data_IF_475636617505
#
_entry.id   IF_475636617505
#
_cell.length_a   1.000
_cell.length_b   1.000
_cell.length_c   1.000
_cell.angle_alpha   90.00
_cell.angle_beta   90.00
_cell.angle_gamma   90.00
#
_symmetry.space_group_name_H-M   'P 1'
#
loop_
_entity.id
_entity.type
_entity.pdbx_description
1 polymer ?
#
# COMPACT_ATOMS: atom_id res chain seq x y z
N UNK A 1 33.24 75.91 -6.42
CA UNK A 1 32.17 76.93 -5.75
C UNK A 1 31.72 75.74 -4.79
N UNK A 2 32.01 76.24 -3.28
CA UNK A 2 33.13 75.68 -2.48
C UNK A 2 32.96 75.61 -0.92
N UNK A 3 33.72 75.65 -0.23
CA UNK A 3 33.90 75.47 1.09
C UNK A 3 35.02 74.85 2.08
N UNK A 4 36.21 74.47 1.80
CA UNK A 4 36.80 75.12 2.35
C UNK A 4 36.78 75.34 4.22
N UNK A 5 37.28 75.09 5.06
CA UNK A 5 38.81 75.29 5.42
C UNK A 5 39.48 74.78 7.05
N UNK A 6 40.58 73.95 6.82
CA UNK A 6 41.89 74.76 7.57
C UNK A 6 42.24 74.33 8.83
N UNK A 7 43.43 73.74 8.96
CA UNK A 7 44.81 73.35 9.84
C UNK A 7 44.55 74.29 11.08
N UNK A 8 44.71 73.14 12.28
CA UNK A 8 45.97 73.29 12.63
C UNK A 8 47.08 72.36 13.52
N UNK A 9 48.43 72.73 13.72
CA UNK A 9 49.45 71.64 13.89
C UNK A 9 50.00 71.97 15.30
N UNK A 10 51.14 71.74 16.08
CA UNK A 10 51.66 70.40 16.52
C UNK A 10 51.88 71.03 18.20
N UNK A 11 52.15 69.76 18.51
CA UNK A 11 53.09 70.31 20.23
C UNK A 11 53.92 68.71 20.47
N UNK A 12 55.38 68.67 20.14
CA UNK A 12 55.93 67.73 20.55
C UNK A 12 56.72 67.93 22.50
N UNK A 13 56.42 67.07 23.46
CA UNK A 13 57.31 66.54 24.07
C UNK A 13 57.73 64.77 24.81
N UNK A 14 58.73 64.31 24.27
CA UNK A 14 60.21 64.57 24.47
C UNK A 14 60.29 64.21 25.99
N UNK A 15 61.12 62.62 26.10
CA UNK A 15 61.81 62.09 26.98
C UNK A 15 61.19 60.98 27.50
N UNK A 16 61.47 59.55 27.11
CA UNK A 16 62.99 58.90 28.15
C UNK A 16 62.66 58.37 29.14
N UNK A 17 62.79 56.84 29.46
CA UNK A 17 63.48 56.32 28.96
C UNK A 17 63.66 54.67 29.50
N UNK A 18 64.48 53.84 29.09
CA UNK A 18 65.19 52.48 29.64
C UNK A 18 64.36 51.24 29.57
N UNK A 19 65.38 50.48 28.44
CA UNK A 19 65.51 49.21 28.21
C UNK A 19 64.14 47.73 28.94
N UNK A 20 64.49 46.82 27.82
CA UNK A 20 64.62 45.80 28.30
C UNK A 20 64.91 45.04 27.06
N UNK A 21 65.37 44.29 26.30
CA UNK A 21 65.48 42.83 25.43
C UNK A 21 65.27 41.41 25.97
N UNK A 22 65.03 40.65 24.77
CA UNK A 22 65.19 40.57 23.81
C UNK A 22 63.45 40.17 23.03
N UNK A 23 63.15 39.40 21.92
CA UNK A 23 61.81 39.13 21.61
C UNK A 23 61.81 37.80 21.49
N UNK A 24 61.59 36.84 22.60
CA UNK A 24 60.90 35.87 22.55
C UNK A 24 59.67 35.44 21.66
N UNK A 25 59.78 34.65 20.67
CA UNK A 25 58.27 34.23 19.71
C UNK A 25 57.41 33.28 20.32
N UNK A 26 56.26 34.65 20.70
CA UNK A 26 54.81 33.91 21.39
C UNK A 26 54.32 33.08 20.43
N UNK A 27 54.37 31.68 19.96
CA UNK A 27 53.44 30.92 19.51
C UNK A 27 52.16 31.42 19.76
N UNK A 28 50.81 30.87 18.34
CA UNK A 28 49.62 31.39 19.25
C UNK A 28 49.09 30.07 19.95
N UNK A 29 48.61 30.18 20.74
CA UNK A 29 47.78 29.38 21.60
C UNK A 29 47.14 28.28 20.66
N UNK A 30 46.84 26.93 20.46
CA UNK A 30 46.06 26.53 19.73
C UNK A 30 44.76 26.59 20.00
N UNK A 31 43.86 27.17 19.50
CA UNK A 31 42.42 27.37 19.48
C UNK A 31 41.83 25.83 19.57
N UNK A 32 41.65 25.56 20.53
CA UNK A 32 40.34 24.30 20.89
C UNK A 32 39.53 24.09 19.97
N UNK A 33 39.52 23.71 18.46
CA UNK A 33 38.41 23.28 17.44
C UNK A 33 37.16 22.79 18.58
N UNK A 34 36.27 23.57 18.72
CA UNK A 34 34.95 22.75 19.76
C UNK A 34 33.91 21.87 18.26
N UNK A 35 35.08 20.42 18.15
CA UNK A 35 34.67 20.28 16.92
C UNK A 35 32.62 19.90 17.51
N UNK A 36 32.08 20.89 16.56
CA UNK A 36 30.41 20.32 16.41
C UNK A 36 30.34 19.12 16.34
N UNK A 37 29.74 18.06 17.18
CA UNK A 37 29.51 17.14 17.60
C UNK A 37 28.07 16.90 16.00
N UNK A 38 28.11 16.77 15.10
CA UNK A 38 26.81 16.34 14.01
C UNK A 38 26.50 15.18 15.05
N UNK A 39 24.78 15.74 14.77
CA UNK A 39 24.15 14.02 15.63
C UNK A 39 24.40 13.19 14.50
N UNK A 40 24.65 11.93 14.69
CA UNK A 40 25.00 10.91 13.90
C UNK A 40 23.84 10.85 13.24
N UNK A 41 24.36 10.95 12.11
CA UNK A 41 23.03 10.98 10.50
C UNK A 41 22.51 9.41 11.39
N UNK A 42 20.97 9.27 11.28
CA UNK A 42 20.30 8.11 11.44
C UNK A 42 20.41 7.51 10.11
N UNK A 43 20.29 5.84 10.67
CA UNK A 43 20.94 5.32 9.75
C UNK A 43 19.55 5.36 8.31
N UNK A 44 19.92 4.95 7.37
CA UNK A 44 19.24 5.15 6.23
C UNK A 44 17.93 4.06 6.56
N UNK A 45 18.26 2.60 7.29
CA UNK A 45 17.57 1.61 7.87
C UNK A 45 16.43 2.24 8.43
N UNK A 46 16.81 2.96 9.27
CA UNK A 46 15.95 3.48 10.56
C UNK A 46 14.63 4.85 10.27
N UNK A 47 15.70 5.21 9.29
CA UNK A 47 14.59 6.38 8.34
C UNK A 47 13.55 5.48 7.28
N UNK A 48 14.04 4.69 6.61
CA UNK A 48 13.49 3.70 6.02
C UNK A 48 12.05 3.19 7.20
N UNK A 49 12.43 2.58 7.76
CA UNK A 49 11.54 1.58 8.87
C UNK A 49 10.26 3.00 9.21
N UNK A 50 10.88 4.75 9.54
CA UNK A 50 9.99 5.44 10.11
C UNK A 50 9.14 5.69 8.99
N UNK A 51 10.01 5.81 7.62
CA UNK A 51 8.77 5.93 6.86
C UNK A 51 7.57 5.06 6.32
N UNK A 52 8.30 3.79 6.30
CA UNK A 52 7.52 2.58 6.53
C UNK A 52 6.23 2.40 8.06
N UNK A 53 6.42 2.69 8.77
CA UNK A 53 5.50 2.97 10.08
C UNK A 53 4.59 4.38 9.42
N UNK A 54 4.81 5.69 9.07
CA UNK A 54 4.57 7.14 9.00
C UNK A 54 3.56 7.11 7.88
N UNK A 55 4.03 6.09 6.51
CA UNK A 55 3.07 5.74 5.45
C UNK A 55 1.96 4.83 4.89
N UNK A 56 2.72 3.40 5.36
CA UNK A 56 2.31 2.04 4.70
C UNK A 56 1.39 1.32 5.46
N UNK A 57 1.74 1.68 7.21
CA UNK A 57 1.40 1.42 8.32
C UNK A 57 0.61 1.89 9.30
N UNK A 58 -0.07 3.14 9.02
CA UNK A 58 -0.16 3.92 9.93
C UNK A 58 -1.43 3.82 11.19
N UNK A 59 -1.02 3.88 12.62
CA UNK A 59 -2.13 3.36 13.20
C UNK A 59 -3.48 3.64 13.13
N UNK A 60 -4.58 3.32 12.33
CA UNK A 60 -5.50 4.16 11.66
C UNK A 60 -6.94 3.09 12.46
N UNK A 61 -6.71 3.74 13.71
CA UNK A 61 -7.83 3.63 15.15
C UNK A 61 -7.74 2.38 15.25
N UNK A 62 -8.83 1.83 16.50
CA UNK A 62 -9.23 0.67 17.27
C UNK A 62 -8.46 -0.50 17.30
N UNK A 63 -9.36 -0.90 15.68
CA UNK A 63 -9.15 -2.09 15.17
C UNK A 63 -8.16 -2.79 14.72
N UNK A 64 -7.40 -1.70 14.06
CA UNK A 64 -6.05 -2.00 13.52
C UNK A 64 -5.12 -1.70 14.64
N UNK A 65 -5.18 -1.64 15.68
CA UNK A 65 -4.37 -0.73 16.26
C UNK A 65 -3.41 -1.94 17.17
N UNK A 66 -3.82 -3.21 17.37
CA UNK A 66 -2.92 -4.74 18.25
C UNK A 66 -2.34 -5.06 16.60
N UNK A 67 -2.91 -5.05 15.67
CA UNK A 67 -2.13 -5.68 14.25
C UNK A 67 -0.91 -4.44 14.01
N UNK A 68 -1.32 -2.78 14.08
CA UNK A 68 0.03 -1.72 14.04
C UNK A 68 1.17 -2.36 15.38
N UNK A 69 0.60 -2.40 16.45
CA UNK A 69 1.01 -3.06 17.95
C UNK A 69 2.03 -3.96 17.62
N UNK A 70 1.47 -5.11 17.06
CA UNK A 70 2.23 -6.72 16.91
C UNK A 70 3.72 -5.62 15.48
N UNK A 71 3.31 -5.48 14.45
CA UNK A 71 4.21 -5.21 13.63
C UNK A 71 5.74 -4.46 14.49
N UNK A 72 5.28 -3.19 14.92
CA UNK A 72 6.42 -2.38 15.99
C UNK A 72 7.09 -3.14 16.39
N UNK A 73 6.20 -3.99 17.66
CA UNK A 73 7.06 -5.01 18.77
C UNK A 73 7.80 -5.98 17.92
N UNK A 74 7.45 -6.51 16.43
CA UNK A 74 8.25 -7.57 15.51
C UNK A 74 9.26 -7.08 14.95
N UNK A 75 9.06 -5.69 14.93
CA UNK A 75 9.91 -5.24 13.99
C UNK A 75 11.63 -4.66 14.85
N UNK A 76 11.15 -4.25 16.20
CA UNK A 76 11.86 -3.81 17.05
C UNK A 76 12.39 -5.47 18.36
N UNK A 77 11.84 -6.46 18.42
CA UNK A 77 11.82 -7.55 19.07
C UNK A 77 12.99 -8.15 18.23
N UNK A 78 13.23 -8.31 17.17
CA UNK A 78 13.69 -9.11 16.37
C UNK A 78 15.49 -8.54 15.89
N UNK A 79 16.24 -9.45 15.59
CA UNK A 79 17.55 -9.25 15.35
C UNK A 79 17.84 -8.50 13.86
N UNK A 80 18.71 -7.84 12.82
CA UNK A 80 18.77 -6.98 11.72
C UNK A 80 18.66 -8.60 10.72
N UNK A 81 19.01 -9.39 11.04
CA UNK A 81 18.98 -10.52 10.13
C UNK A 81 17.36 -10.86 9.65
N UNK A 82 16.33 -10.66 10.73
CA UNK A 82 15.15 -11.19 10.91
C UNK A 82 14.49 -10.65 9.74
N UNK A 83 13.71 -11.81 8.47
CA UNK A 83 12.95 -11.18 7.60
C UNK A 83 11.78 -10.14 7.31
N UNK A 84 11.13 -9.71 8.03
CA UNK A 84 10.41 -8.84 8.32
C UNK A 84 10.83 -7.73 9.01
N UNK A 85 11.94 -7.45 9.47
CA UNK A 85 12.83 -6.34 9.64
C UNK A 85 13.05 -5.90 8.32
N UNK A 86 14.09 -6.63 7.46
CA UNK A 86 14.66 -6.38 6.86
C UNK A 86 13.51 -5.79 5.59
N UNK A 87 12.77 -6.47 5.47
CA UNK A 87 12.02 -5.98 4.26
C UNK A 87 10.84 -4.62 4.68
N UNK A 88 10.57 -4.36 6.10
CA UNK A 88 10.24 -3.30 6.38
C UNK A 88 10.73 -2.21 5.98
N UNK A 89 12.17 -2.48 6.37
CA UNK A 89 13.09 -1.25 5.98
C UNK A 89 13.90 -0.77 4.41
N UNK A 90 13.46 -2.37 3.81
CA UNK A 90 13.62 -2.11 2.20
C UNK A 90 12.28 -1.29 1.55
N UNK A 91 11.24 -1.49 2.16
CA UNK A 91 10.39 -1.28 1.44
C UNK A 91 10.35 0.66 1.67
N UNK A 92 10.43 1.15 2.86
CA UNK A 92 9.95 2.30 3.56
C UNK A 92 11.34 2.79 2.74
N UNK A 93 12.17 2.19 2.47
CA UNK A 93 13.62 3.40 1.87
C UNK A 93 12.92 3.34 0.57
N UNK A 94 12.40 1.91 -0.26
CA UNK A 94 11.98 2.94 -1.90
C UNK A 94 10.49 3.56 -1.62
N UNK A 95 10.00 3.58 -0.68
CA UNK A 95 9.29 4.79 -0.45
C UNK A 95 9.55 6.59 -0.40
N UNK A 96 10.69 6.32 0.47
CA UNK A 96 11.34 7.39 0.71
C UNK A 96 12.11 8.01 -0.69
N UNK A 97 12.85 6.85 -1.33
CA UNK A 97 13.43 7.13 -2.05
C UNK A 97 12.51 7.93 -3.50
N UNK A 98 11.13 7.10 -3.18
CA UNK A 98 10.82 7.31 -4.71
C UNK A 98 9.86 9.15 -4.48
N UNK A 99 9.45 9.33 -3.04
CA UNK A 99 8.77 10.89 -2.83
C UNK A 99 10.03 11.60 -2.88
N UNK A 100 10.75 11.62 -2.04
CA UNK A 100 12.29 12.28 -2.54
C UNK A 100 13.49 12.95 -3.28
N UNK A 101 13.20 11.71 -4.24
CA UNK A 101 14.11 11.58 -5.62
C UNK A 101 15.70 11.29 -4.97
N UNK A 102 15.54 9.93 -4.25
CA UNK A 102 17.18 9.70 -4.10
C UNK A 102 17.67 8.63 -4.12
N UNK A 103 18.72 8.75 -5.31
CA UNK A 103 19.29 7.83 -6.30
C UNK A 103 20.22 7.12 -4.95
N UNK A 104 20.72 7.38 -4.37
CA UNK A 104 21.50 6.22 -3.00
C UNK A 104 20.25 5.37 -2.23
N UNK A 105 19.69 6.31 -1.86
CA UNK A 105 18.59 5.08 -1.09
C UNK A 105 17.83 4.05 -1.60
N UNK A 106 17.61 4.45 -2.87
CA UNK A 106 17.05 3.41 -3.89
C UNK A 106 17.93 2.07 -4.35
N UNK A 107 19.24 2.41 -4.28
CA UNK A 107 20.62 1.53 -4.21
C UNK A 107 20.66 0.69 -3.07
N UNK A 108 20.43 1.67 -1.84
CA UNK A 108 20.64 0.33 -0.72
C UNK A 108 18.90 -0.38 -0.34
N UNK A 109 17.76 0.18 -0.83
CA UNK A 109 16.65 -0.18 -0.95
C UNK A 109 16.81 -1.76 -1.35
N UNK A 110 17.53 -1.97 -2.31
CA UNK A 110 17.28 -2.93 -3.27
C UNK A 110 18.15 -4.30 -2.58
N UNK A 111 19.49 -3.90 -2.06
CA UNK A 111 20.14 -4.01 -1.27
C UNK A 111 20.05 -4.90 -0.13
N UNK A 112 18.94 -3.93 0.91
CA UNK A 112 18.27 -4.74 1.66
C UNK A 112 17.26 -5.59 1.40
N UNK A 113 16.18 -5.07 0.11
CA UNK A 113 15.69 -6.33 -0.38
C UNK A 113 15.90 -7.84 -0.75
N UNK A 114 17.11 -7.65 -1.08
CA UNK A 114 18.31 -8.96 -1.22
C UNK A 114 18.97 -9.55 0.21
N UNK A 115 18.63 -8.85 1.15
CA UNK A 115 18.72 -9.51 2.64
C UNK A 115 17.68 -10.07 2.84
N UNK A 116 16.54 -9.37 2.55
CA UNK A 116 15.02 -10.41 2.63
C UNK A 116 14.95 -11.51 2.52
N UNK A 117 14.80 -11.03 1.05
CA UNK A 117 15.04 -12.40 0.26
C UNK A 117 15.86 -14.28 0.86
N UNK A 118 17.20 -13.23 1.26
CA UNK A 118 17.99 -14.80 1.77
C UNK A 118 17.21 -14.92 3.06
N UNK A 119 16.80 -13.96 4.07
CA UNK A 119 16.45 -14.52 5.08
C UNK A 119 15.12 -15.10 5.01
N UNK A 120 14.37 -14.64 4.41
CA UNK A 120 12.99 -15.50 4.07
C UNK A 120 13.42 -16.56 3.26
N UNK A 121 13.82 -17.20 2.54
CA UNK A 121 14.43 -18.49 1.94
C UNK A 121 15.20 -19.51 3.56
N UNK A 122 15.66 -18.60 4.38
CA UNK A 122 16.17 -19.54 5.59
C UNK A 122 14.73 -19.56 6.69
N UNK A 123 13.50 -18.41 7.01
CA UNK A 123 12.59 -18.74 7.66
C UNK A 123 11.61 -20.09 6.54
N UNK A 124 11.94 -20.11 5.31
CA UNK A 124 10.85 -21.12 4.58
C UNK A 124 11.45 -22.58 4.80
N UNK A 125 12.67 -22.40 4.54
CA UNK A 125 13.73 -23.93 5.43
C UNK A 125 12.87 -24.16 6.57
N UNK A 126 12.76 -23.65 7.52
CA UNK A 126 12.22 -24.03 8.81
C UNK A 126 10.56 -24.42 8.81
N UNK A 127 10.11 -25.25 8.60
CA UNK A 127 8.83 -25.73 8.85
C UNK A 127 7.65 -24.79 9.96
N UNK A 128 8.35 -24.80 11.04
CA UNK A 128 7.31 -24.17 11.88
C UNK A 128 7.59 -22.33 11.35
N UNK A 129 8.26 -22.08 11.05
CA UNK A 129 8.49 -20.31 10.88
C UNK A 129 7.41 -20.25 9.37
N UNK A 130 7.70 -21.12 8.46
CA UNK A 130 7.11 -21.06 6.73
C UNK A 130 5.47 -20.66 7.17
N UNK A 131 5.55 -21.41 8.06
CA UNK A 131 3.15 -20.90 8.16
C UNK A 131 3.30 -19.83 9.13
N UNK A 132 4.26 -19.18 9.91
CA UNK A 132 4.37 -17.93 10.99
C UNK A 132 3.56 -17.03 10.22
N UNK A 133 2.96 -16.21 11.09
CA UNK A 133 2.35 -15.23 11.07
C UNK A 133 3.60 -13.65 9.96
N UNK A 134 4.67 -13.93 10.97
CA UNK A 134 5.62 -13.27 10.58
C UNK A 134 6.55 -13.65 9.25
N UNK A 135 6.21 -14.81 9.04
CA UNK A 135 6.74 -15.19 7.31
C UNK A 135 5.95 -14.81 6.58
N UNK A 136 4.59 -14.95 7.00
CA UNK A 136 3.26 -14.58 6.21
C UNK A 136 3.01 -12.79 5.95
N UNK A 137 3.50 -12.26 6.57
CA UNK A 137 3.15 -10.82 6.59
C UNK A 137 4.34 -10.16 5.82
N UNK A 138 6.28 -11.00 5.70
CA UNK A 138 7.23 -10.77 5.56
C UNK A 138 7.43 -11.33 3.91
N UNK A 139 6.32 -11.56 3.39
CA UNK A 139 6.13 -12.38 2.12
C UNK A 139 4.87 -11.26 1.48
N UNK A 140 3.72 -10.62 2.07
CA UNK A 140 2.88 -9.47 1.58
C UNK A 140 3.89 -8.43 1.58
N UNK A 141 5.07 -7.84 2.31
CA UNK A 141 5.52 -7.04 2.32
C UNK A 141 6.75 -6.89 1.04
N UNK A 142 7.23 -8.08 0.91
CA UNK A 142 8.18 -8.54 -0.43
C UNK A 142 7.45 -8.26 -1.87
N UNK A 143 6.23 -8.95 -1.74
CA UNK A 143 4.97 -8.58 -2.92
C UNK A 143 4.88 -6.59 -3.26
N UNK A 144 4.64 -6.19 -1.49
CA UNK A 144 4.52 -4.78 -1.90
C UNK A 144 5.72 -4.20 -2.58
N UNK A 145 7.16 -4.61 -2.08
CA UNK A 145 8.45 -3.70 -2.57
C UNK A 145 8.12 -4.18 -4.07
N UNK A 146 8.21 -4.93 -4.47
CA UNK A 146 7.58 -4.78 -5.91
C UNK A 146 6.71 -3.87 -6.85
N UNK A 147 5.73 -3.54 -6.06
CA UNK A 147 4.98 -2.60 -5.91
C UNK A 147 5.48 -1.73 -5.85
N UNK A 148 5.60 -1.07 -5.32
CA UNK A 148 6.51 0.00 -4.44
C UNK A 148 7.71 0.87 -5.66
N UNK A 149 8.72 -0.38 -6.24
CA UNK A 149 9.56 -0.29 -6.68
C UNK A 149 9.45 -0.51 -8.01
N UNK A 150 7.94 -0.36 -8.74
CA UNK A 150 7.85 0.04 -9.81
C UNK A 150 7.88 0.80 -10.86
N UNK A 151 8.88 0.94 -11.59
CA UNK A 151 9.81 1.95 -12.49
C UNK A 151 9.53 1.17 -14.19
N UNK A 152 9.48 0.13 -14.19
CA UNK A 152 9.13 -0.82 -15.58
C UNK A 152 8.04 -2.08 -15.61
N UNK A 153 7.50 -2.59 -16.34
CA UNK A 153 6.35 -3.77 -16.54
C UNK A 153 7.68 -4.49 -15.90
N UNK A 154 8.22 -4.90 -16.39
CA UNK A 154 9.30 -5.96 -16.44
C UNK A 154 9.60 -6.74 -14.54
N UNK A 155 8.81 -5.98 -13.59
CA UNK A 155 8.63 -6.59 -12.63
C UNK A 155 7.87 -7.44 -12.03
N UNK A 156 6.51 -6.92 -13.26
CA UNK A 156 5.37 -8.09 -12.94
C UNK A 156 6.03 -9.40 -12.62
N UNK A 157 6.64 -10.12 -13.01
CA UNK A 157 6.82 -11.31 -12.69
C UNK A 157 7.70 -11.60 -11.18
N UNK A 158 8.16 -10.59 -10.74
CA UNK A 158 8.80 -11.20 -9.39
C UNK A 158 7.66 -10.63 -8.75
N UNK A 159 6.62 -10.04 -8.96
CA UNK A 159 5.25 -9.33 -8.04
C UNK A 159 4.47 -10.80 -8.02
N UNK A 160 4.23 -11.37 -9.45
CA UNK A 160 3.37 -12.70 -9.39
C UNK A 160 4.02 -13.77 -8.74
N UNK A 161 5.37 -14.26 -8.93
CA UNK A 161 6.21 -14.79 -7.83
C UNK A 161 5.53 -15.09 -6.40
N UNK A 162 5.98 -13.65 -5.91
CA UNK A 162 5.49 -13.67 -4.40
C UNK A 162 4.09 -14.42 -4.11
N UNK A 163 3.33 -13.86 -5.09
CA UNK A 163 1.59 -13.79 -5.27
C UNK A 163 1.31 -15.52 -5.29
N UNK A 164 1.99 -16.48 -6.19
CA UNK A 164 2.00 -17.67 -5.97
C UNK A 164 2.83 -18.37 -4.71
N UNK A 165 3.65 -17.71 -4.10
CA UNK A 165 4.12 -18.31 -2.90
C UNK A 165 3.64 -17.87 -1.77
N UNK A 166 2.99 -16.80 -1.93
CA UNK A 166 1.85 -16.70 -0.84
C UNK A 166 0.44 -17.54 -0.78
N UNK A 167 0.09 -17.57 -1.62
CA UNK A 167 -1.04 -18.58 -2.27
C UNK A 167 -0.77 -20.19 -2.10
N UNK A 168 0.33 -20.52 -1.71
CA UNK A 168 1.09 -21.73 -0.88
C UNK A 168 1.00 -21.60 0.30
N UNK A 169 1.79 -20.41 0.63
CA UNK A 169 2.04 -20.61 2.09
C UNK A 169 0.48 -20.43 2.79
N UNK A 170 -0.95 -19.47 2.03
CA UNK A 170 -1.74 -19.66 2.65
C UNK A 170 -2.32 -21.07 2.88
N UNK A 171 -2.26 -22.00 1.62
CA UNK A 171 -2.47 -23.06 1.59
C UNK A 171 -2.58 -24.25 2.98
N UNK A 172 -0.89 -23.63 3.16
CA UNK A 172 -0.40 -24.89 4.42
C UNK A 172 -0.31 -24.19 5.54
N UNK A 173 -1.02 -22.49 6.00
CA UNK A 173 -1.75 -22.21 7.14
C UNK A 173 -2.83 -22.75 7.78
N UNK A 174 -3.60 -23.30 5.82
CA UNK A 174 -5.12 -23.73 6.72
C UNK A 174 -6.09 -23.13 6.98
N UNK A 175 -7.04 -23.62 7.97
CA UNK A 175 -8.01 -23.36 8.56
C UNK A 175 -7.37 -22.49 9.79
N UNK A 176 -6.51 -23.06 10.07
CA UNK A 176 -5.80 -22.13 11.48
C UNK A 176 -5.45 -21.24 12.01
N UNK A 177 -5.12 -20.23 10.70
CA UNK A 177 -4.41 -18.77 10.80
C UNK A 177 -6.37 -18.24 11.17
N UNK A 178 -7.45 -19.02 10.91
CA UNK A 178 -8.19 -18.00 11.55
C UNK A 178 -8.77 -18.03 12.92
N UNK A 179 -8.47 -18.79 14.21
CA UNK A 179 -8.40 -18.61 15.12
C UNK A 179 -7.79 -17.62 15.73
N UNK A 180 -7.10 -16.48 15.18
CA UNK A 180 -6.43 -15.61 15.61
C UNK A 180 -7.05 -14.22 14.47
N UNK A 181 -7.15 -13.07 15.44
CA UNK A 181 -7.41 -12.19 14.09
C UNK A 181 -6.76 -11.63 13.62
N UNK A 182 -5.03 -11.81 14.11
CA UNK A 182 -3.86 -11.70 12.77
C UNK A 182 -3.85 -12.53 11.91
N UNK A 183 -4.04 -13.67 11.84
CA UNK A 183 -4.37 -14.56 10.58
C UNK A 183 -5.52 -13.75 9.66
N UNK A 184 -6.79 -13.88 9.70
CA UNK A 184 -7.68 -13.28 9.51
C UNK A 184 -6.99 -12.05 8.61
N UNK A 185 -6.18 -10.92 9.46
CA UNK A 185 -5.93 -9.55 8.99
C UNK A 185 -5.19 -9.81 7.96
N UNK A 186 -4.10 -10.85 8.17
CA UNK A 186 -3.42 -11.03 6.59
C UNK A 186 -3.82 -11.62 5.57
N UNK A 187 -5.10 -12.64 6.02
CA UNK A 187 -5.51 -13.40 5.10
C UNK A 187 -6.09 -11.92 3.88
N UNK A 188 -6.96 -11.07 4.51
CA UNK A 188 -7.70 -10.18 3.60
C UNK A 188 -7.01 -9.45 3.19
N UNK A 189 -5.83 -8.88 4.05
CA UNK A 189 -4.64 -8.17 3.13
C UNK A 189 -3.97 -8.86 1.60
N UNK A 190 -3.53 -10.25 1.92
CA UNK A 190 -3.21 -10.82 0.86
C UNK A 190 -4.24 -11.34 -0.28
N UNK A 191 -5.14 -11.77 0.00
CA UNK A 191 -6.13 -12.47 -0.61
C UNK A 191 -5.99 -11.21 -2.34
N UNK A 192 -6.20 -10.19 -1.87
CA UNK A 192 -6.34 -8.75 -2.86
C UNK A 192 -5.61 -9.44 -4.01
N UNK A 193 -4.34 -9.30 -3.42
CA UNK A 193 -3.07 -9.68 -4.89
C UNK A 193 -3.23 -10.85 -5.14
N UNK A 194 -3.67 -11.95 -4.79
CA UNK A 194 -4.07 -13.57 -5.44
C UNK A 194 -5.53 -13.04 -6.99
N UNK A 195 -6.54 -11.96 -6.13
CA UNK A 195 -7.62 -11.98 -7.16
C UNK A 195 -6.92 -11.22 -8.22
N UNK A 196 -5.88 -10.00 -7.80
CA UNK A 196 -5.88 -9.18 -8.68
C UNK A 196 -4.88 -9.90 -10.01
N UNK A 197 -4.06 -11.00 -9.24
CA UNK A 197 -3.15 -11.41 -9.85
C UNK A 197 -4.05 -12.72 -11.18
N UNK A 198 -4.88 -13.47 -10.64
CA UNK A 198 -6.34 -13.85 -11.22
C UNK A 198 -6.68 -13.25 -12.65
N UNK A 199 -7.32 -11.60 -12.13
CA UNK A 199 -8.11 -11.08 -13.12
C UNK A 199 -6.97 -10.96 -14.41
N UNK A 200 -5.48 -10.28 -13.76
CA UNK A 200 -4.68 -9.83 -15.15
C UNK A 200 -4.28 -11.21 -15.58
N UNK A 201 -4.16 -12.39 -15.34
CA UNK A 201 -3.69 -13.69 -16.19
C UNK A 201 -4.27 -13.99 -17.02
N UNK A 202 -5.87 -13.35 -16.45
CA UNK A 202 -7.47 -14.16 -16.93
C UNK A 202 -6.99 -16.14 -16.44
N UNK A 203 -6.58 -16.19 -14.94
CA UNK A 203 -7.29 -17.09 -14.86
C UNK A 203 -7.42 -17.80 -13.43
N UNK A 204 -8.40 -19.16 -13.50
CA UNK A 204 -9.12 -19.43 -12.19
C UNK A 204 -8.73 -18.99 -10.98
N UNK A 205 -9.54 -18.77 -10.03
CA UNK A 205 -8.95 -18.78 -8.75
C UNK A 205 -8.52 -20.09 -7.92
N UNK A 206 -6.97 -19.84 -7.33
CA UNK A 206 -6.96 -21.16 -7.14
C UNK A 206 -7.48 -21.82 -5.74
N UNK A 207 -7.94 -23.03 -5.83
CA UNK A 207 -8.39 -24.06 -4.53
C UNK A 207 -8.05 -23.58 -2.87
N UNK A 208 -6.96 -23.00 -3.05
CA UNK A 208 -6.52 -22.94 -1.68
C UNK A 208 -7.20 -21.36 -1.25
N UNK A 209 -7.19 -20.50 -2.29
CA UNK A 209 -8.13 -19.19 -1.61
C UNK A 209 -9.32 -19.35 -1.54
N UNK A 210 -10.22 -20.13 -2.53
CA UNK A 210 -11.50 -20.75 -2.10
C UNK A 210 -11.82 -21.61 -1.12
N UNK A 211 -10.94 -22.31 -0.49
CA UNK A 211 -10.56 -23.16 1.02
C UNK A 211 -10.73 -21.90 2.00
N UNK A 212 -9.82 -20.85 1.60
CA UNK A 212 -9.36 -20.06 2.75
C UNK A 212 -10.16 -19.21 3.02
N UNK A 213 -11.14 -18.88 1.85
CA UNK A 213 -12.32 -18.05 1.74
C UNK A 213 -13.49 -18.60 2.61
N UNK A 214 -13.73 -19.79 2.35
CA UNK A 214 -14.96 -20.45 3.19
C UNK A 214 -14.72 -20.69 4.53
N UNK A 215 -13.55 -21.05 4.60
CA UNK A 215 -13.16 -21.12 6.19
C UNK A 215 -13.36 -19.65 7.13
N UNK A 216 -12.99 -18.59 6.32
CA UNK A 216 -12.75 -17.25 6.96
C UNK A 216 -14.52 -16.72 6.95
N UNK A 217 -15.39 -17.38 6.00
CA UNK A 217 -16.75 -16.65 5.92
C UNK A 217 -17.71 -17.69 6.95
N UNK A 218 -16.80 -18.78 7.60
CA UNK A 218 -18.09 -20.00 7.80
C UNK A 218 -17.69 -19.58 9.54
N UNK A 219 -15.97 -19.16 9.83
CA UNK A 219 -15.75 -18.90 11.27
C UNK A 219 -16.52 -18.34 12.13
N UNK A 220 -15.66 -18.14 13.04
CA UNK A 220 -16.22 -17.34 14.46
C UNK A 220 -15.66 -16.25 14.12
N UNK A 221 -14.63 -15.68 14.12
CA UNK A 221 -13.84 -14.61 13.69
C UNK A 221 -14.41 -13.59 12.66
N UNK A 222 -15.10 -13.90 11.60
CA UNK A 222 -15.93 -13.64 10.82
C UNK A 222 -17.17 -12.98 11.08
N UNK A 223 -18.35 -14.13 12.47
CA UNK A 223 -18.97 -13.58 13.03
C UNK A 223 -18.53 -12.63 13.80
N UNK A 224 -17.61 -12.46 15.01
CA UNK A 224 -17.59 -11.58 15.68
C UNK A 224 -17.10 -9.68 14.59
N UNK A 225 -16.59 -9.73 13.72
CA UNK A 225 -16.20 -9.25 12.81
C UNK A 225 -17.12 -8.49 11.93
N UNK A 226 -18.50 -8.92 12.12
CA UNK A 226 -19.63 -8.82 11.78
C UNK A 226 -20.82 -7.97 12.72
N UNK A 227 -20.62 -8.56 13.92
CA UNK A 227 -21.30 -8.23 15.22
C UNK A 227 -20.55 -6.77 15.81
N UNK A 228 -19.08 -6.85 15.35
CA UNK A 228 -18.74 -5.36 15.58
C UNK A 228 -18.87 -4.57 14.26
N UNK A 229 -19.43 -4.81 13.52
CA UNK A 229 -19.48 -4.16 12.51
C UNK A 229 -18.55 -3.81 11.33
N UNK A 230 -17.07 -4.67 11.68
CA UNK A 230 -15.94 -4.20 10.28
C UNK A 230 -16.05 -4.96 9.49
N UNK A 231 -16.86 -5.96 9.15
CA UNK A 231 -17.03 -6.91 8.13
C UNK A 231 -18.64 -6.65 7.52
N UNK A 232 -18.81 -6.63 6.32
CA UNK A 232 -19.95 -6.41 5.48
C UNK A 232 -20.76 -7.79 5.89
N UNK A 233 -22.30 -7.46 5.91
CA UNK A 233 -23.16 -8.99 6.20
C UNK A 233 -22.61 -9.58 4.94
N UNK A 234 -23.06 -9.62 3.37
CA UNK A 234 -22.39 -10.01 2.47
C UNK A 234 -21.11 -10.11 2.30
N UNK A 235 -20.28 -11.25 1.55
CA UNK A 235 -19.12 -11.73 1.33
C UNK A 235 -18.53 -10.84 -0.23
N UNK A 236 -18.79 -9.84 -0.39
CA UNK A 236 -17.99 -9.16 -1.50
C UNK A 236 -16.81 -9.91 -2.47
N UNK A 237 -16.25 -10.71 -1.44
CA UNK A 237 -14.60 -11.66 -2.13
C UNK A 237 -15.35 -13.00 -2.76
N UNK A 238 -16.57 -13.68 -2.19
CA UNK A 238 -16.96 -14.42 -2.66
C UNK A 238 -17.84 -14.46 -4.23
N UNK A 239 -18.47 -12.75 -4.47
CA UNK A 239 -18.86 -12.34 -5.82
C UNK A 239 -17.50 -12.10 -6.63
N UNK A 240 -16.66 -11.47 -5.81
CA UNK A 240 -14.81 -11.57 -6.78
C UNK A 240 -14.61 -12.95 -7.55
N UNK A 241 -14.80 -13.97 -6.75
CA UNK A 241 -14.06 -14.87 -7.30
C UNK A 241 -14.79 -15.63 -8.13
N UNK A 242 -15.76 -15.28 -8.33
CA UNK A 242 -17.13 -15.62 -9.09
C UNK A 242 -17.00 -14.86 -10.11
N UNK A 243 -16.53 -14.19 -10.08
CA UNK A 243 -16.83 -12.77 -11.71
C UNK A 243 -15.35 -13.24 -11.76
N UNK A 244 -13.75 -13.10 -11.24
CA UNK A 244 -12.75 -13.44 -11.80
C UNK A 244 -12.83 -15.01 -12.21
N UNK A 245 -13.62 -15.95 -12.03
CA UNK A 245 -13.37 -17.13 -12.69
C UNK A 245 -14.36 -16.95 -14.37
N UNK A 246 -15.47 -16.45 -14.17
CA UNK A 246 -15.96 -16.14 -15.24
C UNK A 246 -14.98 -15.58 -16.15
N UNK A 247 -14.61 -14.61 -15.83
CA UNK A 247 -13.51 -13.79 -16.71
C UNK A 247 -12.20 -14.72 -17.56
N UNK A 248 -11.83 -15.85 -16.30
CA UNK A 248 -10.62 -16.87 -16.91
C UNK A 248 -11.97 -17.35 -17.57
N UNK A 249 -12.74 -17.73 -17.79
CA UNK A 249 -13.21 -18.40 -18.83
C UNK A 249 -14.25 -18.13 -19.89
N UNK A 250 -13.76 -16.66 -20.13
CA UNK A 250 -13.89 -16.03 -21.36
C UNK A 250 -12.59 -16.25 -22.17
N UNK A 251 -11.68 -16.07 -21.84
CA UNK A 251 -10.38 -16.12 -22.74
C UNK A 251 -9.86 -17.77 -23.44
N UNK A 252 -10.87 -18.44 -22.50
CA UNK A 252 -10.42 -20.23 -23.39
C UNK A 252 -11.42 -20.61 -24.34
N UNK A 253 -11.97 -19.29 -24.98
CA UNK A 253 -12.86 -19.45 -26.61
C UNK A 253 -13.20 -21.01 -27.03
N UNK A 254 -13.38 -21.48 -25.70
CA UNK A 254 -14.14 -22.96 -26.10
C UNK A 254 -15.94 -22.91 -25.16
N UNK A 255 -16.34 -23.44 -26.12
CA UNK A 255 -17.97 -23.47 -26.66
C UNK A 255 -18.93 -23.35 -24.79
N UNK A 256 -18.62 -21.83 -24.22
CA UNK A 256 -19.42 -21.32 -22.93
C UNK A 256 -20.59 -20.44 -24.00
N UNK A 257 -21.73 -21.17 -23.36
CA UNK A 257 -22.60 -20.48 -24.21
C UNK A 257 -23.15 -18.86 -23.50
N UNK A 258 -23.44 -18.12 -24.68
CA UNK A 258 -23.58 -16.82 -24.60
C UNK A 258 -24.86 -16.65 -23.86
N UNK A 259 -25.72 -17.36 -23.79
CA UNK A 259 -26.59 -17.13 -22.96
C UNK A 259 -26.97 -17.52 -21.41
N UNK A 260 -25.74 -18.87 -21.41
CA UNK A 260 -25.57 -18.65 -20.05
C UNK A 260 -24.31 -17.80 -19.21
N UNK A 261 -23.47 -17.53 -20.29
CA UNK A 261 -22.51 -16.13 -19.59
C UNK A 261 -23.15 -14.77 -19.55
N UNK A 262 -24.48 -14.51 -20.64
CA UNK A 262 -25.80 -13.45 -19.97
C UNK A 262 -26.25 -14.00 -18.52
N UNK A 263 -27.21 -14.68 -18.41
CA UNK A 263 -27.25 -15.46 -16.75
C UNK A 263 -26.41 -15.08 -16.19
N UNK A 264 -25.45 -15.88 -16.27
CA UNK A 264 -24.44 -15.11 -14.96
C UNK A 264 -24.02 -14.08 -14.40
N UNK A 265 -23.72 -13.09 -15.87
CA UNK A 265 -23.24 -11.63 -15.80
C UNK A 265 -24.84 -11.11 -15.20
N UNK A 266 -25.94 -11.19 -15.24
CA UNK A 266 -27.22 -10.71 -14.39
C UNK A 266 -27.20 -11.25 -13.42
N UNK A 267 -26.71 -12.07 -12.65
CA UNK A 267 -26.81 -12.62 -11.29
C UNK A 267 -26.03 -12.22 -10.86
N UNK A 268 -24.90 -11.91 -10.98
CA UNK A 268 -23.24 -11.28 -10.63
C UNK A 268 -23.68 -9.73 -10.22
N UNK A 269 -24.00 -9.01 -11.07
CA UNK A 269 -24.83 -7.47 -11.28
C UNK A 269 -25.54 -7.53 -9.69
N UNK A 270 -26.77 -8.47 -9.88
CA UNK A 270 -28.16 -8.36 -8.65
C UNK A 270 -27.09 -8.88 -7.68
N UNK A 271 -26.39 -9.97 -7.12
CA UNK A 271 -25.04 -9.84 -5.83
C UNK A 271 -24.49 -9.01 -5.39
N UNK A 272 -24.23 -7.99 -6.69
CA UNK A 272 -23.38 -6.81 -6.40
C UNK A 272 -24.10 -5.88 -5.70
N UNK A 273 -25.39 -5.74 -6.09
CA UNK A 273 -26.61 -4.24 -5.80
C UNK A 273 -27.19 -5.16 -4.18
N UNK A 274 -27.29 -6.15 -4.19
CA UNK A 274 -27.89 -6.59 -2.99
C UNK A 274 -27.01 -6.55 -1.81
N UNK A 275 -25.35 -6.89 -2.42
CA UNK A 275 -24.77 -6.83 -1.27
C UNK A 275 -24.66 -5.20 -0.84
N UNK A 276 -24.45 -3.98 -1.46
CA UNK A 276 -24.51 -2.91 -1.45
C UNK A 276 -25.79 -2.51 -0.53
N UNK A 277 -27.18 -3.23 -1.36
CA UNK A 277 -27.77 -2.60 0.13
C UNK A 277 -28.26 -3.13 1.30
N UNK A 278 -27.58 -4.49 1.78
CA UNK A 278 -27.63 -4.66 3.03
C UNK A 278 -26.29 -4.15 3.79
N UNK A 279 -25.69 -2.87 3.63
CA UNK A 279 -24.70 -2.12 3.87
C UNK A 279 -25.36 -1.69 5.28
N UNK A 280 -24.71 -1.56 6.32
CA UNK A 280 -25.45 -0.46 7.47
C UNK A 280 -24.82 1.06 7.13
N UNK A 281 -25.15 1.87 7.51
CA UNK A 281 -25.56 3.07 7.58
C UNK A 281 -23.72 3.49 8.02
N UNK A 282 -22.83 2.66 8.56
CA UNK A 282 -21.49 2.67 8.94
C UNK A 282 -20.38 2.56 8.02
N UNK A 283 -21.27 2.48 6.77
CA UNK A 283 -20.47 1.91 5.47
C UNK A 283 -20.23 3.27 4.64
N UNK A 284 -21.44 3.51 4.90
CA UNK A 284 -21.98 4.98 3.98
C UNK A 284 -20.51 5.69 3.79
N UNK A 285 -20.87 6.66 2.26
CA UNK A 285 -20.05 7.83 2.21
C UNK A 285 -20.50 8.75 1.54
N UNK A 286 -19.61 9.69 2.24
CA UNK A 286 -20.45 11.68 1.94
C UNK A 286 -19.78 11.48 0.53
N UNK A 287 -20.25 12.70 -0.38
CA UNK A 287 -19.58 13.02 -1.42
C UNK A 287 -20.19 15.01 -0.83
N UNK A 288 -18.77 15.43 -0.93
CA UNK A 288 -18.52 16.80 -1.01
C UNK A 288 -17.77 17.34 -2.52
N UNK A 289 -18.97 18.81 -2.42
CA UNK A 289 -18.50 19.39 -3.53
C UNK A 289 -17.72 20.66 -3.21
N UNK A 290 -17.01 20.47 -3.93
CA UNK A 290 -16.09 21.19 -4.00
C UNK A 290 -15.10 22.34 -5.63
N UNK A 291 -16.21 22.71 -5.61
CA UNK A 291 -16.58 23.55 -7.30
C UNK A 291 -15.46 24.28 -7.26
N UNK A 292 -14.48 24.54 -8.18
CA UNK A 292 -13.32 25.56 -8.69
C UNK A 292 -11.95 24.62 -8.18
N UNK A 293 -12.36 23.69 -7.12
CA UNK A 293 -10.56 23.25 -6.65
C UNK A 293 -10.01 22.67 -7.44
N UNK A 294 -8.67 22.81 -7.40
CA UNK A 294 -7.50 22.02 -8.65
C UNK A 294 -8.22 20.50 -8.84
N UNK A 295 -7.62 20.17 -10.01
CA UNK A 295 -7.89 18.32 -9.83
C UNK A 295 -6.81 17.69 -8.80
N UNK A 296 -6.10 18.04 -8.28
CA UNK A 296 -5.03 17.33 -6.90
C UNK A 296 -6.08 17.40 -6.09
N UNK A 297 -6.77 18.21 -5.52
CA UNK A 297 -7.86 18.27 -4.20
C UNK A 297 -9.18 17.22 -4.62
N UNK A 298 -9.48 17.43 -5.87
CA UNK A 298 -11.21 16.81 -6.16
C UNK A 298 -11.30 16.45 -8.07
N UNK A 299 -11.95 15.55 -7.62
CA UNK A 299 -12.05 14.70 -9.29
C UNK A 299 -13.82 15.83 -9.85
N UNK A 300 -13.81 16.28 -11.03
CA UNK A 300 -15.11 16.86 -11.56
C UNK A 300 -15.57 17.65 -10.16
N UNK A 301 -15.17 18.58 -8.99
CA UNK A 301 -15.81 19.48 -8.14
C UNK A 301 -15.86 18.35 -7.14
N UNK A 302 -16.17 17.29 -7.13
CA UNK A 302 -16.26 16.12 -5.84
C UNK A 302 -15.10 15.50 -5.62
N UNK A 303 -15.33 15.22 -3.72
CA UNK A 303 -14.82 14.05 -3.15
C UNK A 303 -15.21 12.70 -2.94
N UNK A 304 -15.43 12.00 -2.42
CA UNK A 304 -15.58 11.20 -1.74
C UNK A 304 -14.72 11.10 -0.40
N UNK A 305 -15.84 11.30 0.88
CA UNK A 305 -15.12 10.85 2.39
C UNK A 305 -15.91 9.85 3.16
N UNK A 306 -14.69 9.02 3.38
CA UNK A 306 -15.41 7.54 4.03
C UNK A 306 -14.90 7.49 5.49
N UNK A 307 -15.47 6.87 6.02
CA UNK A 307 -15.30 6.85 7.46
C UNK A 307 -13.66 6.31 7.69
N UNK A 308 -13.18 5.43 6.94
CA UNK A 308 -11.86 4.66 7.27
C UNK A 308 -11.63 4.40 5.69
N UNK A 309 -10.18 4.22 4.93
CA UNK A 309 -9.77 3.51 4.45
C UNK A 309 -10.22 1.96 4.13
N UNK A 310 -10.58 1.22 4.79
CA UNK A 310 -10.75 -0.10 4.57
C UNK A 310 -12.49 0.04 4.31
N UNK A 311 -13.27 0.87 4.22
CA UNK A 311 -14.55 0.92 3.77
C UNK A 311 -14.38 1.49 2.29
N UNK A 312 -13.68 2.55 2.44
CA UNK A 312 -13.14 3.23 0.97
C UNK A 312 -12.55 1.80 -0.39
N UNK A 313 -11.74 0.97 0.28
CA UNK A 313 -11.39 0.01 -0.30
C UNK A 313 -12.31 -1.04 -0.76
N UNK A 314 -13.12 -1.36 0.46
CA UNK A 314 -14.29 -2.47 -0.14
C UNK A 314 -15.44 -1.38 -0.80
N UNK A 315 -15.59 -0.59 -0.89
CA UNK A 315 -16.37 0.61 -2.03
C UNK A 315 -16.02 0.51 -3.37
N UNK A 316 -14.60 0.97 -3.28
CA UNK A 316 -13.76 0.96 -4.84
C UNK A 316 -13.65 -0.99 -5.33
N UNK A 317 -13.51 -1.67 -4.30
CA UNK A 317 -14.12 -3.27 -5.00
C UNK A 317 -15.10 -3.02 -5.35
N UNK A 318 -16.14 -2.84 -4.95
CA UNK A 318 -17.57 -3.15 -5.72
C UNK A 318 -17.87 -2.64 -6.91
N UNK A 319 -16.89 -0.95 -6.85
CA UNK A 319 -17.07 -0.52 -8.10
C UNK A 319 -16.26 -1.35 -9.61
N UNK A 320 -14.99 -1.67 -9.15
CA UNK A 320 -13.94 -2.45 -9.88
C UNK A 320 -14.81 -3.62 -10.16
N UNK A 321 -16.06 -4.37 -9.80
CA UNK A 321 -16.35 -5.30 -9.95
C UNK A 321 -17.65 -5.48 -10.73
N UNK A 322 -18.13 -4.43 -10.38
CA UNK A 322 -19.11 -4.20 -11.13
C UNK A 322 -18.97 -3.57 -12.29
N UNK A 323 -17.81 -2.85 -12.68
CA UNK A 323 -17.47 -2.30 -13.76
C UNK A 323 -16.69 -3.51 -14.52
N UNK A 324 -15.94 -4.45 -14.25
CA UNK A 324 -15.90 -5.89 -14.86
C UNK A 324 -16.90 -6.67 -15.44
N UNK A 325 -18.02 -7.01 -14.67
CA UNK A 325 -19.30 -7.33 -14.92
C UNK A 325 -20.23 -6.65 -16.04
N UNK A 326 -20.05 -5.41 -15.77
CA UNK A 326 -21.04 -4.93 -17.29
C UNK A 326 -19.55 -5.08 -18.60
N UNK A 327 -18.35 -5.27 -18.26
CA UNK A 327 -17.89 -5.18 -19.85
C UNK A 327 -18.18 -6.62 -20.27
N UNK A 328 -17.65 -7.44 -19.12
CA UNK A 328 -18.52 -8.87 -19.78
C UNK A 328 -19.67 -8.99 -20.50
N UNK A 329 -20.70 -8.35 -19.77
CA UNK A 329 -22.29 -7.79 -20.63
C UNK A 329 -21.76 -7.70 -21.92
N UNK A 330 -20.97 -6.40 -21.73
CA UNK A 330 -20.97 -5.90 -23.31
C UNK A 330 -20.32 -7.15 -24.34
N UNK A 331 -18.96 -7.25 -24.17
CA UNK A 331 -18.24 -8.47 -24.85
C UNK A 331 -19.08 -9.61 -24.98
N UNK A 332 -19.82 -10.28 -24.48
CA UNK A 332 -21.05 -11.46 -24.50
C UNK A 332 -21.97 -11.13 -25.54
N UNK A 333 -22.82 -9.65 -24.83
CA UNK A 333 -24.17 -9.59 -25.98
C UNK A 333 -23.45 -9.35 -27.38
N UNK A 334 -22.56 -9.17 -27.82
CA UNK A 334 -22.17 -9.15 -29.34
C UNK A 334 -22.05 -10.68 -29.84
N UNK A 335 -21.83 -11.72 -28.87
CA UNK A 335 -22.12 -12.95 -29.30
C UNK A 335 -23.59 -13.52 -29.55
N UNK A 336 -24.30 -12.81 -29.26
CA UNK A 336 -25.83 -13.42 -29.31
C UNK A 336 -26.27 -12.90 -30.38
N UNK A 337 -27.07 -13.74 -31.45
CA UNK A 337 -28.03 -14.00 -32.35
C UNK A 337 -29.18 -12.22 -32.27
N UNK A 338 -29.42 -12.17 -30.83
CA UNK A 338 -30.66 -11.33 -30.92
C UNK A 338 -29.46 -10.28 -29.16
N UNK A 339 -28.87 -9.10 -29.54
CA UNK A 339 -28.35 -8.25 -28.49
C UNK A 339 -29.19 -7.57 -28.20
N UNK A 340 -29.56 -6.76 -27.01
CA UNK A 340 -30.46 -6.35 -26.49
C UNK A 340 -29.50 -5.00 -26.42
N UNK A 341 -30.06 -3.72 -27.22
CA UNK A 341 -29.05 -2.41 -27.08
C UNK A 341 -29.47 -1.85 -25.62
N UNK A 342 -30.43 -1.92 -25.49
CA UNK A 342 -30.72 -1.59 -24.02
C UNK A 342 -30.10 -1.87 -22.66
N UNK A 343 -29.82 -3.27 -22.65
CA UNK A 343 -29.02 -3.71 -22.04
C UNK A 343 -27.55 -3.17 -22.32
N UNK A 344 -27.01 -3.00 -23.57
CA UNK A 344 -25.44 -2.19 -23.78
C UNK A 344 -25.17 -1.21 -23.29
N UNK A 345 -27.07 -0.35 -23.48
CA UNK A 345 -26.83 1.00 -23.75
C UNK A 345 -26.36 1.43 -21.44
N UNK A 346 -27.15 0.76 -20.78
CA UNK A 346 -27.33 0.35 -19.70
C UNK A 346 -25.80 0.13 -19.08
N UNK A 347 -25.04 -0.72 -19.48
CA UNK A 347 -23.96 -1.43 -19.45
C UNK A 347 -23.12 -0.28 -19.46
N UNK A 348 -22.80 0.13 -20.50
CA UNK A 348 -21.95 1.58 -21.01
C UNK A 348 -22.11 2.58 -19.54
N UNK A 349 -23.54 3.19 -19.43
CA UNK A 349 -23.95 4.50 -18.57
C UNK A 349 -23.12 3.61 -17.08
N UNK A 350 -23.84 2.35 -17.02
CA UNK A 350 -22.92 1.90 -15.42
C UNK A 350 -21.46 2.11 -15.04
N UNK A 351 -20.51 1.68 -16.18
CA UNK A 351 -19.03 1.47 -16.80
C UNK A 351 -19.26 3.06 -16.52
N UNK A 352 -19.48 4.43 -17.12
CA UNK A 352 -18.96 5.44 -16.82
C UNK A 352 -19.43 5.75 -15.73
N UNK A 353 -20.39 5.90 -15.01
CA UNK A 353 -20.20 6.48 -14.12
C UNK A 353 -19.53 5.74 -12.47
N UNK A 354 -19.52 4.58 -12.79
CA UNK A 354 -18.43 3.69 -11.76
C UNK A 354 -16.93 4.31 -12.16
N UNK A 355 -16.62 4.41 -13.29
CA UNK A 355 -15.41 5.08 -13.65
C UNK A 355 -14.55 6.50 -12.96
N UNK A 356 -16.27 7.34 -13.09
CA UNK A 356 -16.05 8.51 -12.35
C UNK A 356 -16.22 8.74 -10.71
N UNK A 357 -16.95 7.44 -10.34
CA UNK A 357 -17.05 7.36 -8.73
C UNK A 357 -15.55 7.13 -8.04
N UNK A 358 -14.87 6.20 -9.10
CA UNK A 358 -13.60 5.65 -8.58
C UNK A 358 -12.72 6.80 -8.80
N UNK A 359 -12.51 7.80 -9.53
CA UNK A 359 -11.95 8.96 -9.74
C UNK A 359 -11.96 9.78 -8.80
N UNK A 360 -13.72 9.95 -8.43
CA UNK A 360 -13.94 10.98 -7.11
C UNK A 360 -13.21 10.20 -5.59
N UNK A 361 -13.30 9.04 -5.72
CA UNK A 361 -12.90 8.41 -4.63
C UNK A 361 -11.38 8.71 -4.26
N UNK A 362 -10.38 8.72 -5.18
CA UNK A 362 -8.69 8.52 -5.20
C UNK A 362 -8.54 9.82 -3.95
N UNK A 363 -9.01 10.82 -3.83
CA UNK A 363 -8.77 11.39 -2.81
C UNK A 363 -8.35 11.63 -1.64
N UNK A 364 -9.67 10.11 -1.28
CA UNK A 364 -9.30 9.51 0.18
C UNK A 364 -7.75 8.44 0.45
N UNK A 365 -7.65 8.82 -0.43
CA UNK A 365 -6.23 7.75 -0.38
C UNK A 365 -5.01 8.58 -0.49
N UNK A 366 -4.94 10.11 -0.83
CA UNK A 366 -3.77 11.35 -0.87
C UNK A 366 -3.33 11.22 0.61
N UNK A 367 -1.83 11.11 0.14
CA UNK A 367 -0.82 10.64 1.51
C UNK A 367 -1.03 9.50 2.66
N UNK A 368 -1.55 8.67 2.06
CA UNK A 368 -1.97 7.42 2.75
C UNK A 368 -1.59 6.22 1.63
N UNK A 369 -0.52 5.84 1.19
CA UNK A 369 -0.11 5.20 0.41
C UNK A 369 -0.14 3.41 0.97
N UNK A 370 -1.28 2.76 1.05
CA UNK A 370 -1.26 1.46 1.42
C UNK A 370 -0.95 0.34 0.35
N UNK A 371 -0.29 -1.03 1.26
CA UNK A 371 -0.29 -2.61 0.64
C UNK A 371 -1.27 -3.19 0.27
#
# INVERSE_FOLDING_TARGET
MPGSFVIQEPLAQSQQSYIRAPTERLFPSSQSSMAITYPLSQSVHDLGANFFFAKYSPDDGPFFSNYHAWLVKSYFGQGPNNVLRAVIEAVGMAGLSNVFYAPRVKSQCHAQYCTALISMQKALNNPVQAISDTTFMALILLAFFETVSFGNRDRYHHWAAHVRAGTAILELRGREQFLSERGGLLYVQFRSSILLFCMHEHVAVPNAMVKATFSFQTGALRQDWQHANIASPGSITEICIRVVNLWAGLKSQEATDPQAIRAIALELDWDLETWKAGLSPAWGYTVVHVPGAPHDVCFDGKKHIYPNLWIAEAWNYWRALRVLVNQITLQNEVRLTEPDDARMALACSIIQQLCNDICISTYSFKDTPRN
#
